data_IF_529894526759
#
_entry.id   IF_529894526759
#
_cell.length_a   1.000
_cell.length_b   1.000
_cell.length_c   1.000
_cell.angle_alpha   90.00
_cell.angle_beta   90.00
_cell.angle_gamma   90.00
#
_symmetry.space_group_name_H-M   'P 1'
#
loop_
_entity.id
_entity.type
_entity.pdbx_description
1 polymer ?
#
# COMPACT_ATOMS: atom_id res chain seq x y z
N UNK A 1 3.39 -14.00 -23.36
CA UNK A 1 2.93 -14.57 -21.96
C UNK A 1 3.73 -15.31 -21.13
N UNK A 2 4.54 -16.91 -22.00
CA UNK A 2 4.75 -17.78 -21.36
C UNK A 2 6.13 -18.01 -21.08
N UNK A 3 7.05 -16.93 -20.85
CA UNK A 3 8.20 -17.17 -20.55
C UNK A 3 8.86 -17.32 -18.80
N UNK A 4 7.81 -16.58 -17.94
CA UNK A 4 7.75 -16.29 -16.56
C UNK A 4 6.70 -17.29 -15.92
N UNK A 5 7.33 -18.13 -14.71
CA UNK A 5 6.36 -18.83 -13.86
C UNK A 5 5.34 -17.46 -13.53
N UNK A 6 4.45 -18.07 -12.58
CA UNK A 6 3.79 -17.35 -11.60
C UNK A 6 4.57 -16.86 -10.37
N UNK A 7 5.24 -17.74 -9.79
CA UNK A 7 6.36 -17.44 -8.62
C UNK A 7 7.25 -16.72 -9.13
N UNK A 8 7.82 -16.23 -9.88
CA UNK A 8 8.17 -15.21 -10.71
C UNK A 8 7.95 -13.49 -10.61
N UNK A 9 6.69 -13.71 -10.53
CA UNK A 9 5.91 -12.21 -10.72
C UNK A 9 6.16 -11.46 -9.84
N UNK A 10 6.09 -10.40 -9.56
CA UNK A 10 5.79 -9.54 -8.52
C UNK A 10 5.37 -8.37 -9.39
N UNK A 11 3.98 -7.79 -8.60
CA UNK A 11 2.74 -6.62 -8.76
C UNK A 11 3.16 -5.83 -7.77
N UNK A 12 3.44 -4.69 -8.73
CA UNK A 12 3.31 -3.26 -7.22
C UNK A 12 2.15 -2.38 -8.36
N UNK A 13 1.55 -1.68 -7.07
CA UNK A 13 0.26 -0.51 -6.86
C UNK A 13 0.41 0.38 -6.40
N UNK A 14 -0.16 1.64 -6.63
CA UNK A 14 0.02 2.48 -6.19
C UNK A 14 -1.52 2.72 -5.15
N UNK A 15 -1.47 2.67 -3.92
CA UNK A 15 -2.48 3.42 -2.87
C UNK A 15 -2.69 4.59 -1.94
N UNK A 16 -3.72 5.42 -1.98
CA UNK A 16 -3.66 6.87 -1.16
C UNK A 16 -4.70 6.66 -0.41
N UNK A 17 -4.02 7.10 0.70
CA UNK A 17 -4.85 7.12 2.54
C UNK A 17 -5.01 8.30 2.19
N UNK A 18 -5.63 9.48 2.76
CA UNK A 18 -6.29 10.58 3.12
C UNK A 18 -7.06 10.73 4.56
N UNK A 19 -6.57 11.37 5.38
CA UNK A 19 -6.71 11.17 6.88
C UNK A 19 -7.83 12.69 7.11
N UNK A 20 -8.73 12.55 6.57
CA UNK A 20 -9.84 13.68 6.29
C UNK A 20 -11.04 12.56 7.53
N UNK A 21 -11.52 13.52 8.55
CA UNK A 21 -12.52 12.76 8.69
C UNK A 21 -13.54 12.61 8.27
N UNK A 22 -14.28 11.17 8.14
CA UNK A 22 -15.05 10.78 7.37
C UNK A 22 -16.29 11.48 7.95
N UNK A 23 -16.67 12.43 6.92
CA UNK A 23 -18.03 12.88 6.97
C UNK A 23 -19.26 12.35 5.89
N UNK A 24 -20.00 11.88 6.57
CA UNK A 24 -21.37 11.60 5.69
C UNK A 24 -21.86 12.95 5.39
N UNK A 25 -22.13 12.87 3.80
CA UNK A 25 -22.39 13.74 2.92
C UNK A 25 -24.10 14.00 3.30
N UNK A 26 -24.97 13.00 4.12
CA UNK A 26 -26.30 13.03 4.26
C UNK A 26 -26.77 12.38 5.49
N UNK A 27 -27.25 13.62 6.47
CA UNK A 27 -28.18 13.20 7.60
C UNK A 27 -29.71 13.11 7.56
N UNK A 28 -30.54 12.58 8.71
CA UNK A 28 -31.49 12.66 8.75
C UNK A 28 -32.10 13.70 10.17
N UNK A 29 -32.88 14.67 9.58
CA UNK A 29 -33.61 15.80 10.61
C UNK A 29 -34.85 15.25 10.40
N UNK A 30 -35.82 16.34 11.73
CA UNK A 30 -37.07 16.34 11.45
C UNK A 30 -37.76 17.65 10.19
N UNK A 31 -38.55 17.28 9.57
CA UNK A 31 -38.62 18.03 8.89
C UNK A 31 -38.78 19.93 9.00
N UNK A 32 -38.69 20.31 8.29
CA UNK A 32 -38.64 21.84 8.54
C UNK A 32 -37.01 22.32 9.14
N UNK A 33 -36.23 21.19 9.51
CA UNK A 33 -35.10 21.45 10.30
C UNK A 33 -33.72 20.75 9.22
N UNK A 34 -32.49 21.35 9.75
CA UNK A 34 -31.24 21.02 8.81
C UNK A 34 -30.69 19.95 9.52
N UNK A 35 -30.03 18.86 8.92
CA UNK A 35 -29.17 18.04 9.45
C UNK A 35 -27.95 18.72 9.70
N UNK A 36 -27.58 18.75 10.67
CA UNK A 36 -26.41 19.70 11.33
C UNK A 36 -25.48 18.64 12.21
N UNK A 37 -24.25 18.02 12.23
CA UNK A 37 -23.34 17.87 12.71
C UNK A 37 -22.17 18.40 12.97
N UNK A 38 -21.97 18.50 14.50
CA UNK A 38 -20.25 19.39 14.76
C UNK A 38 -19.56 18.21 14.25
N UNK A 39 -18.60 19.22 13.85
CA UNK A 39 -17.56 17.90 13.50
C UNK A 39 -15.94 18.85 13.29
N UNK A 40 -14.71 17.97 13.89
CA UNK A 40 -13.58 18.77 14.02
C UNK A 40 -13.05 19.19 12.18
N UNK A 41 -12.81 20.05 11.72
CA UNK A 41 -12.12 20.68 10.74
C UNK A 41 -10.34 20.20 10.51
N UNK A 42 -10.26 18.70 10.83
CA UNK A 42 -9.04 18.63 10.16
C UNK A 42 -8.73 18.65 8.59
N UNK A 43 -7.77 18.89 8.34
CA UNK A 43 -6.68 19.25 7.45
C UNK A 43 -6.11 17.78 7.61
N UNK A 44 -6.38 17.16 6.53
CA UNK A 44 -5.90 15.43 6.75
C UNK A 44 -4.83 15.46 5.91
N UNK A 45 -3.60 14.91 6.71
CA UNK A 45 -2.81 14.13 5.43
C UNK A 45 -2.74 13.45 5.09
N UNK A 46 -1.88 13.61 3.47
CA UNK A 46 -2.50 12.24 2.51
C UNK A 46 -0.94 11.77 2.64
N UNK A 47 -1.02 10.20 2.36
CA UNK A 47 -0.37 9.90 2.21
C UNK A 47 -0.11 8.40 0.95
N UNK A 48 0.93 8.52 0.28
CA UNK A 48 1.00 7.53 -0.70
C UNK A 48 1.58 5.93 -0.33
N UNK A 49 0.99 5.06 -0.35
CA UNK A 49 1.45 3.56 -0.12
C UNK A 49 1.87 3.35 -1.54
N UNK A 50 2.89 2.82 -1.32
CA UNK A 50 2.98 1.64 -2.91
C UNK A 50 3.70 0.21 -2.31
N UNK A 51 3.09 -0.56 -2.92
CA UNK A 51 2.50 -2.14 -2.51
C UNK A 51 3.32 -3.07 -3.42
N UNK A 52 3.95 -3.77 -2.73
CA UNK A 52 4.55 -5.30 -3.91
C UNK A 52 4.08 -6.33 -3.33
N UNK A 53 3.36 -7.07 -4.19
CA UNK A 53 2.60 -8.30 -4.29
C UNK A 53 3.24 -9.69 -4.92
N UNK A 54 3.36 -10.91 -4.61
CA UNK A 54 3.66 -11.76 -5.02
C UNK A 54 2.30 -12.99 -4.55
N UNK A 55 2.91 -14.38 -4.87
CA UNK A 55 2.39 -14.86 -4.77
C UNK A 55 2.20 -15.58 -3.17
N UNK A 56 3.19 -15.25 -2.49
CA UNK A 56 4.10 -15.69 -1.06
C UNK A 56 2.60 -14.37 -0.24
N UNK A 57 2.46 -13.70 -1.00
CA UNK A 57 1.91 -12.38 -0.01
C UNK A 57 2.88 -10.67 -0.32
N UNK A 58 2.47 -9.91 0.82
CA UNK A 58 2.98 -8.84 0.40
C UNK A 58 4.87 -9.09 0.71
N UNK A 59 5.48 -8.56 -0.28
CA UNK A 59 6.78 -8.70 -0.53
C UNK A 59 7.77 -7.50 0.03
N UNK A 60 6.96 -5.74 0.04
CA UNK A 60 7.62 -4.74 0.45
C UNK A 60 6.71 -3.52 0.41
N UNK A 61 6.38 -2.96 0.96
CA UNK A 61 5.41 -1.61 0.83
C UNK A 61 6.97 -0.46 1.21
N UNK A 62 6.25 1.09 0.21
CA UNK A 62 6.43 2.35 0.85
C UNK A 62 5.53 2.98 1.52
N UNK A 63 5.39 3.98 2.53
CA UNK A 63 4.90 4.70 3.12
C UNK A 63 5.10 6.20 2.82
N UNK A 64 4.66 7.06 2.43
CA UNK A 64 5.42 8.56 1.88
C UNK A 64 4.67 9.56 2.38
N UNK A 65 4.39 10.63 2.88
CA UNK A 65 3.47 11.84 3.29
C UNK A 65 3.38 12.62 1.47
N UNK A 66 2.78 12.85 0.90
CA UNK A 66 2.45 13.32 -0.44
C UNK A 66 2.39 12.64 -1.69
N UNK A 67 2.14 13.10 -2.63
CA UNK A 67 2.49 12.27 -4.08
C UNK A 67 3.59 11.67 -4.33
N UNK A 68 3.69 10.18 -4.78
CA UNK A 68 5.00 9.66 -5.34
C UNK A 68 4.80 10.25 -6.31
N UNK A 69 6.73 10.48 -6.77
CA UNK A 69 7.03 11.13 -8.17
C UNK A 69 7.74 9.68 -8.56
N UNK A 70 8.15 10.36 -9.76
CA UNK A 70 8.92 8.70 -10.39
C UNK A 70 10.31 8.36 -10.20
N UNK A 71 10.97 9.25 -9.34
CA UNK A 71 12.74 9.70 -8.69
C UNK A 71 12.41 7.95 -7.30
N UNK A 72 11.05 8.94 -6.20
CA UNK A 72 10.63 8.11 -5.06
C UNK A 72 10.15 6.54 -5.53
N UNK A 73 9.62 5.93 -6.78
CA UNK A 73 8.96 5.01 -7.10
C UNK A 73 10.44 4.07 -7.25
N UNK A 74 11.22 4.31 -8.16
CA UNK A 74 12.92 3.82 -8.14
C UNK A 74 13.73 3.38 -7.78
N UNK A 75 13.16 4.63 -6.07
CA UNK A 75 14.19 4.38 -5.19
C UNK A 75 13.17 3.06 -4.42
N UNK A 76 12.17 2.98 -3.87
CA UNK A 76 11.13 1.46 -4.11
C UNK A 76 11.48 0.42 -4.86
N UNK A 77 11.53 0.57 -5.66
CA UNK A 77 12.24 -0.70 -6.35
C UNK A 77 13.88 -0.74 -6.26
N UNK A 78 14.37 -0.03 -6.09
CA UNK A 78 16.23 -0.88 -5.73
C UNK A 78 16.36 -0.44 -4.63
N UNK A 79 15.89 0.03 -3.33
CA UNK A 79 16.00 -0.04 -2.49
C UNK A 79 15.06 -0.73 -1.47
N UNK A 80 14.25 -1.06 -1.25
CA UNK A 80 13.02 -1.57 -0.73
C UNK A 80 12.58 -3.32 -1.24
N UNK A 81 12.01 -2.84 -2.88
CA UNK A 81 11.62 -4.41 -3.62
C UNK A 81 12.72 -5.27 -3.70
N UNK A 82 13.64 -4.88 -4.17
CA UNK A 82 14.88 -5.90 -4.49
C UNK A 82 15.28 -6.17 -3.52
N UNK A 83 15.83 -5.89 -2.25
CA UNK A 83 16.19 -5.86 -1.34
C UNK A 83 15.41 -7.09 -0.54
N UNK A 84 13.96 -6.87 -0.50
CA UNK A 84 13.22 -7.80 0.47
C UNK A 84 12.99 -8.77 -0.16
N UNK A 85 13.25 -9.08 -1.61
CA UNK A 85 13.04 -10.12 -2.38
C UNK A 85 14.26 -11.54 -2.54
N UNK A 86 15.23 -10.31 -2.26
CA UNK A 86 16.93 -11.35 -2.16
C UNK A 86 16.95 -11.79 -0.65
N UNK A 87 16.32 -11.25 0.02
CA UNK A 87 16.36 -11.67 1.60
C UNK A 87 15.44 -12.96 1.69
N UNK A 88 14.09 -12.66 1.14
CA UNK A 88 13.02 -14.00 1.50
C UNK A 88 13.67 -15.15 0.50
N UNK A 89 14.46 -14.85 -0.54
CA UNK A 89 14.82 -16.12 -1.09
C UNK A 89 16.04 -16.59 -0.53
N UNK A 90 17.34 -15.64 0.25
CA UNK A 90 18.28 -16.43 1.02
C UNK A 90 17.68 -17.05 2.23
N UNK A 91 16.60 -16.62 2.95
CA UNK A 91 15.98 -17.13 3.76
C UNK A 91 15.12 -18.68 3.72
N UNK A 92 14.94 -18.40 2.91
CA UNK A 92 13.90 -19.66 1.80
C UNK A 92 15.42 -21.31 1.61
N UNK A 93 16.47 -20.34 1.49
CA UNK A 93 17.73 -21.13 1.17
C UNK A 93 18.30 -21.96 1.96
N UNK A 94 18.53 -20.79 3.10
CA UNK A 94 19.09 -21.13 4.57
C UNK A 94 18.01 -21.68 5.64
N UNK A 95 16.82 -22.22 5.62
CA UNK A 95 15.88 -22.02 6.15
C UNK A 95 14.98 -23.77 5.99
N UNK A 96 15.45 -24.30 4.92
CA UNK A 96 14.74 -25.71 4.37
C UNK A 96 15.00 -26.78 4.28
N UNK A 97 14.34 -27.75 5.89
CA UNK A 97 14.54 -28.94 6.21
C UNK A 97 13.79 -29.84 5.45
N UNK A 98 13.09 -29.32 4.70
CA UNK A 98 11.54 -30.22 3.25
C UNK A 98 12.34 -30.27 1.99
N UNK A 99 13.59 -29.91 1.49
CA UNK A 99 14.15 -31.06 0.67
C UNK A 99 15.29 -31.81 0.82
N UNK A 100 14.11 -32.82 1.86
CA UNK A 100 14.79 -34.37 2.39
C UNK A 100 13.11 -35.26 1.57
#
# INVERSE_FOLDING_TARGET
MSQYSPSQLVFTDESAYDQRTLSRRYGWSFKGSRACKPIFFVRGRRYTIEGALCLNGLLAYAIQEGPMNSNDYNDFVENILVINYYYTMLLLLIGDPRVK
#
